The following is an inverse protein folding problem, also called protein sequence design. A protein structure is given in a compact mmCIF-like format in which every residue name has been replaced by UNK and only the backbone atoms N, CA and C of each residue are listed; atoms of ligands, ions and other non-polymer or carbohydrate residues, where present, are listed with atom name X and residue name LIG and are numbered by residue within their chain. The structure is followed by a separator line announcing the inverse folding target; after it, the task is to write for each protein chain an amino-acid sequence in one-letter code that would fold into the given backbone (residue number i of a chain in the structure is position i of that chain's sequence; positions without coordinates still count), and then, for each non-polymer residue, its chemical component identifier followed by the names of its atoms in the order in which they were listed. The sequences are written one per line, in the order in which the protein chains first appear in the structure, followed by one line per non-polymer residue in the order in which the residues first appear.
data_IF_899659376798
#
_entry.id   IF_899659376798
#
_cell.length_a   1.000
_cell.length_b   1.000
_cell.length_c   1.000
_cell.angle_alpha   90.00
_cell.angle_beta   90.00
_cell.angle_gamma   90.00
#
_symmetry.space_group_name_H-M   'P 1'
#
loop_
_entity.id
_entity.type
_entity.pdbx_description
1 polymer ?
#
# COMPACT_ATOMS: atom_id res chain seq x y z
N UNK A 1 -65.56 40.13 -8.78
CA UNK A 1 -64.76 39.03 -8.86
C UNK A 1 -63.47 38.31 -10.44
N UNK A 2 -62.18 37.93 -9.79
CA UNK A 2 -61.26 37.42 -10.63
C UNK A 2 -60.34 38.51 -11.07
N UNK A 3 -59.40 39.02 -10.49
CA UNK A 3 -58.29 39.41 -11.13
C UNK A 3 -57.05 38.24 -11.87
N UNK A 4 -56.85 37.94 -13.10
CA UNK A 4 -55.68 37.16 -13.38
C UNK A 4 -55.31 37.80 -14.72
N UNK A 5 -54.16 38.53 -14.99
CA UNK A 5 -53.97 38.92 -16.18
C UNK A 5 -52.29 37.80 -16.71
N UNK A 6 -52.63 37.68 -18.22
CA UNK A 6 -52.20 37.29 -19.24
C UNK A 6 -50.62 37.05 -18.73
N UNK A 7 -50.03 36.20 -19.42
CA UNK A 7 -48.50 36.25 -20.39
C UNK A 7 -48.35 34.95 -20.83
N UNK A 8 -47.71 34.23 -22.06
CA UNK A 8 -47.29 33.25 -22.51
C UNK A 8 -46.10 33.17 -22.60
N UNK A 9 -45.46 32.01 -22.56
CA UNK A 9 -44.22 31.59 -23.55
C UNK A 9 -43.14 31.27 -23.07
N UNK A 10 -41.97 30.69 -22.98
CA UNK A 10 -41.59 29.32 -23.81
C UNK A 10 -41.26 28.06 -22.94
N UNK A 11 -41.25 26.65 -23.62
CA UNK A 11 -40.68 25.73 -23.43
C UNK A 11 -38.89 25.81 -23.38
N UNK A 12 -38.15 25.48 -22.59
CA UNK A 12 -36.64 25.50 -22.46
C UNK A 12 -36.11 24.16 -22.35
N UNK A 13 -35.45 23.56 -23.83
CA UNK A 13 -34.43 22.50 -23.41
C UNK A 13 -34.08 22.35 -22.31
N UNK A 14 -33.29 20.81 -22.18
CA UNK A 14 -32.38 20.40 -21.14
C UNK A 14 -30.87 20.72 -21.38
N UNK A 15 -30.65 22.02 -20.56
CA UNK A 15 -29.69 22.65 -21.15
C UNK A 15 -28.31 21.65 -20.18
N UNK A 16 -27.66 21.14 -21.25
CA UNK A 16 -26.50 20.36 -21.54
C UNK A 16 -25.40 21.51 -20.53
N UNK A 17 -25.55 21.52 -18.90
CA UNK A 17 -23.74 22.07 -18.27
C UNK A 17 -22.93 20.63 -18.46
N UNK A 18 -22.38 20.57 -19.27
CA UNK A 18 -20.51 20.20 -18.81
C UNK A 18 -19.90 20.98 -17.69
N UNK A 19 -19.39 20.28 -17.05
CA UNK A 19 -18.64 20.48 -16.24
C UNK A 19 -18.99 20.98 -14.76
N UNK A 20 -19.53 19.96 -13.90
CA UNK A 20 -18.99 20.00 -12.46
C UNK A 20 -17.89 19.21 -12.72
N UNK A 21 -16.49 19.22 -12.88
CA UNK A 21 -15.24 18.90 -12.33
C UNK A 21 -15.88 18.52 -10.78
N UNK A 22 -15.95 17.84 -10.60
CA UNK A 22 -16.36 17.73 -8.93
C UNK A 22 -14.42 17.43 -8.74
N UNK A 23 -13.88 17.97 -8.38
CA UNK A 23 -12.58 17.46 -7.88
C UNK A 23 -12.65 17.37 -6.37
N UNK A 24 -13.29 16.26 -5.98
CA UNK A 24 -13.57 15.22 -5.12
C UNK A 24 -11.77 14.33 -5.08
N UNK A 25 -11.17 15.02 -4.06
CA UNK A 25 -10.03 14.21 -3.90
C UNK A 25 -10.03 12.53 -4.00
N UNK A 26 -11.08 12.21 -3.55
CA UNK A 26 -10.93 10.47 -4.09
C UNK A 26 -11.44 10.52 -5.73
N UNK A 27 -11.98 11.16 -6.46
CA UNK A 27 -12.43 10.65 -7.76
C UNK A 27 -11.22 10.08 -8.50
N UNK A 28 -11.88 9.60 -9.14
CA UNK A 28 -11.03 8.07 -9.63
C UNK A 28 -9.68 6.85 -8.79
N UNK A 29 -10.19 7.33 -7.41
CA UNK A 29 -9.14 6.71 -6.62
C UNK A 29 -10.19 5.51 -6.69
N UNK A 30 -11.74 4.74 -7.15
CA UNK A 30 -11.98 3.64 -7.09
C UNK A 30 -11.42 2.27 -8.33
N UNK A 31 -11.31 3.54 -9.46
CA UNK A 31 -10.86 2.65 -11.08
C UNK A 31 -9.20 2.58 -10.57
N UNK A 32 -8.25 3.69 -10.07
CA UNK A 32 -7.26 2.79 -9.73
C UNK A 32 -6.94 1.58 -8.92
N UNK A 33 -7.70 1.53 -7.74
CA UNK A 33 -7.92 0.48 -6.86
C UNK A 33 -8.27 -1.16 -7.48
N UNK A 34 -9.04 -0.80 -8.82
CA UNK A 34 -9.29 -1.55 -9.82
C UNK A 34 -8.44 -2.53 -10.52
N UNK A 35 -7.77 -1.34 -11.09
CA UNK A 35 -6.72 -1.18 -12.00
C UNK A 35 -5.56 -2.12 -11.47
N UNK A 36 -4.97 -1.87 -10.11
CA UNK A 36 -4.09 -1.88 -8.83
C UNK A 36 -4.39 -3.35 -8.79
N UNK A 37 -5.46 -3.77 -8.48
CA UNK A 37 -6.15 -5.24 -7.96
C UNK A 37 -5.78 -6.33 -9.27
N UNK A 38 -6.36 -5.65 -10.41
CA UNK A 38 -5.56 -6.27 -12.00
C UNK A 38 -4.34 -6.31 -12.26
N UNK A 39 -3.80 -5.41 -12.43
CA UNK A 39 -2.33 -5.41 -12.27
C UNK A 39 -1.12 -6.73 -11.38
N UNK A 40 -1.68 -6.95 -10.12
CA UNK A 40 -1.28 -7.60 -9.08
C UNK A 40 -1.89 -8.49 -9.58
N UNK A 41 -2.68 -9.11 -9.88
CA UNK A 41 -3.36 -10.43 -10.52
C UNK A 41 -2.70 -10.76 -11.67
N UNK A 42 -2.35 -9.91 -12.96
CA UNK A 42 -1.58 -10.20 -14.08
C UNK A 42 0.20 -10.61 -13.63
N UNK A 43 0.74 -9.97 -12.40
CA UNK A 43 1.95 -10.16 -11.64
C UNK A 43 1.89 -11.52 -10.75
N UNK A 44 0.95 -12.10 -10.43
CA UNK A 44 0.94 -13.07 -9.50
C UNK A 44 0.51 -14.45 -10.41
N UNK A 45 0.16 -14.02 -11.40
CA UNK A 45 -0.18 -15.38 -12.67
C UNK A 45 0.64 -15.37 -13.87
N UNK A 46 2.18 -15.63 -14.22
CA UNK A 46 2.81 -15.43 -15.05
C UNK A 46 2.36 -16.38 -15.90
N UNK A 47 1.72 -16.26 -17.18
CA UNK A 47 1.39 -16.50 -18.21
C UNK A 47 2.75 -18.43 -18.50
N UNK A 48 2.55 -19.49 -18.40
CA UNK A 48 3.32 -20.39 -18.70
C UNK A 48 4.07 -20.44 -20.06
N UNK A 49 5.30 -19.49 -20.08
CA UNK A 49 6.19 -20.11 -21.55
C UNK A 49 7.01 -19.24 -21.73
N UNK A 50 7.43 -17.67 -21.32
CA UNK A 50 8.35 -16.73 -21.66
C UNK A 50 9.06 -16.15 -21.51
N UNK A 51 10.11 -16.93 -20.48
CA UNK A 51 10.95 -16.38 -19.60
C UNK A 51 12.21 -15.69 -20.00
N UNK A 52 12.47 -15.59 -21.07
CA UNK A 52 13.13 -14.10 -21.29
C UNK A 52 12.45 -12.29 -21.64
N UNK A 53 11.48 -12.56 -22.64
CA UNK A 53 10.80 -11.26 -22.77
C UNK A 53 9.82 -10.93 -21.56
N UNK A 54 9.57 -12.02 -20.06
CA UNK A 54 8.82 -11.77 -18.54
C UNK A 54 9.41 -10.35 -18.28
N UNK A 55 11.10 -10.82 -18.07
CA UNK A 55 11.85 -9.72 -17.08
C UNK A 55 11.54 -7.83 -17.45
N UNK A 56 11.45 -7.54 -18.54
CA UNK A 56 10.76 -6.62 -19.01
C UNK A 56 9.26 -6.25 -18.87
N UNK A 57 8.38 -7.23 -18.98
CA UNK A 57 7.10 -6.93 -18.36
C UNK A 57 6.69 -7.21 -16.97
N UNK A 58 7.04 -7.59 -16.78
CA UNK A 58 7.59 -7.38 -15.28
C UNK A 58 8.10 -6.38 -14.39
N UNK A 59 9.31 -5.97 -14.69
CA UNK A 59 9.21 -4.33 -14.72
C UNK A 59 8.87 -3.50 -14.77
N UNK A 60 7.91 -3.60 -16.15
CA UNK A 60 6.74 -2.31 -16.64
C UNK A 60 5.41 -2.52 -15.87
N UNK A 61 4.89 -3.85 -15.44
CA UNK A 61 4.15 -4.38 -13.87
C UNK A 61 4.40 -4.09 -13.09
N UNK A 62 5.75 -3.59 -12.40
CA UNK A 62 5.68 -3.54 -11.09
C UNK A 62 5.40 -2.00 -10.98
N UNK A 63 6.35 -1.32 -12.20
CA UNK A 63 6.64 0.23 -12.27
C UNK A 63 4.91 0.51 -12.42
N UNK A 64 3.88 0.12 -13.26
CA UNK A 64 2.53 0.87 -12.95
C UNK A 64 2.01 0.26 -12.35
N UNK A 65 2.00 -0.61 -11.02
CA UNK A 65 1.85 -1.35 -9.76
C UNK A 65 2.23 -0.09 -8.65
N UNK A 66 3.61 0.93 -8.47
CA UNK A 66 4.26 1.73 -7.88
C UNK A 66 3.47 2.64 -8.45
N UNK A 67 3.35 3.30 -9.71
CA UNK A 67 2.92 4.30 -9.73
C UNK A 67 1.50 4.77 -9.59
N UNK A 68 0.89 3.76 -9.33
CA UNK A 68 -0.94 3.97 -9.41
C UNK A 68 -0.84 3.68 -7.51
N UNK A 69 0.15 2.74 -6.87
CA UNK A 69 0.06 3.15 -5.25
C UNK A 69 0.38 4.40 -5.04
N UNK A 70 1.35 5.07 -5.79
CA UNK A 70 1.65 6.60 -5.51
C UNK A 70 0.52 7.79 -5.54
N UNK A 71 -0.09 7.34 -7.23
CA UNK A 71 -1.49 8.10 -7.51
C UNK A 71 -2.65 8.33 -5.91
N UNK A 72 -3.00 6.89 -6.03
CA UNK A 72 -3.83 6.44 -4.70
C UNK A 72 -3.36 7.28 -3.50
N UNK A 73 -1.96 6.91 -3.07
CA UNK A 73 -1.48 8.12 -2.08
C UNK A 73 -1.82 8.81 -1.75
N UNK A 74 -1.16 9.76 -3.06
CA UNK A 74 -1.57 11.24 -2.95
C UNK A 74 -2.90 11.71 -2.75
N UNK A 75 -3.76 11.37 -3.95
CA UNK A 75 -5.08 11.61 -3.71
C UNK A 75 -5.94 11.19 -2.53
N UNK A 76 -5.38 10.42 -1.88
CA UNK A 76 -6.22 9.96 -0.28
C UNK A 76 -5.40 10.82 0.77
N UNK A 77 -4.33 11.49 0.88
CA UNK A 77 -3.77 12.12 1.46
C UNK A 77 -4.19 13.61 1.62
N UNK A 78 -4.14 13.99 0.11
CA UNK A 78 -5.18 15.61 0.00
C UNK A 78 -6.11 15.48 0.46
N UNK A 79 -7.56 14.03 0.15
CA UNK A 79 -8.41 14.08 0.73
C UNK A 79 -8.37 14.24 2.40
N UNK A 80 -7.59 13.68 3.14
CA UNK A 80 -7.65 13.39 4.46
C UNK A 80 -6.79 15.38 4.92
N UNK A 81 -6.17 16.14 4.38
CA UNK A 81 -5.72 17.43 4.26
C UNK A 81 -6.75 18.18 4.02
N UNK A 82 -7.51 17.98 3.08
CA UNK A 82 -9.00 18.96 1.98
C UNK A 82 -10.39 18.64 3.07
N UNK A 83 -10.20 18.08 3.94
CA UNK A 83 -11.67 17.83 4.94
C UNK A 83 -11.29 19.05 5.63
N UNK A 84 -12.19 20.12 5.52
CA UNK A 84 -11.97 21.46 6.79
C UNK A 84 -12.95 20.78 7.71
N UNK A 85 -12.29 20.28 8.89
CA UNK A 85 -13.16 20.87 10.35
C UNK A 85 -14.70 20.69 10.48
N UNK A 86 -15.02 19.44 10.44
CA UNK A 86 -16.06 18.94 10.79
C UNK A 86 -16.04 18.09 12.47
N UNK A 87 -15.05 17.29 13.19
CA UNK A 87 -14.95 16.90 13.72
C UNK A 87 -14.20 16.99 15.31
N UNK A 88 -12.93 17.91 15.49
CA UNK A 88 -12.17 17.99 16.01
C UNK A 88 -12.87 19.29 16.97
N UNK A 89 -13.49 20.42 16.30
CA UNK A 89 -13.20 21.73 16.28
C UNK A 89 -14.85 22.14 17.24
N UNK A 90 -15.53 21.23 17.25
CA UNK A 90 -16.61 21.25 17.59
C UNK A 90 -17.40 21.08 19.12
N UNK A 91 -16.49 20.34 19.59
CA UNK A 91 -16.39 19.78 21.14
C UNK A 91 -15.87 20.82 21.77
N UNK A 92 -14.72 21.59 21.08
CA UNK A 92 -14.08 22.58 21.90
C UNK A 92 -14.47 23.79 21.87
N UNK A 93 -15.55 24.11 20.89
CA UNK A 93 -16.16 25.33 21.16
C UNK A 93 -17.73 25.26 22.29
N UNK A 94 -18.11 24.34 21.95
CA UNK A 94 -19.36 24.12 22.90
C UNK A 94 -19.36 24.02 24.56
N UNK A 95 -17.94 23.67 24.62
CA UNK A 95 -17.46 23.49 26.33
C UNK A 95 -16.94 24.50 27.06
N UNK A 96 -16.97 25.86 26.42
CA UNK A 96 -16.25 27.13 26.77
C UNK A 96 -17.05 27.80 26.81
N UNK A 97 -18.35 27.83 26.91
CA UNK A 97 -19.47 28.72 27.03
C UNK A 97 -20.51 28.63 28.40
N UNK A 98 -20.27 27.71 28.96
CA UNK A 98 -20.98 27.57 30.01
C UNK A 98 -19.39 27.19 31.25
N UNK A 99 -19.29 28.15 31.80
CA UNK A 99 -18.91 28.10 33.45
C UNK A 99 -17.84 29.68 33.86
N UNK A 100 -17.79 30.51 33.37
CA UNK A 100 -17.02 31.92 33.55
C UNK A 100 -17.56 33.39 33.10
N UNK A 101 -18.67 33.85 33.56
CA UNK A 101 -19.62 34.95 34.14
C UNK A 101 -20.75 34.63 35.02
N UNK A 102 -20.64 34.10 35.96
CA UNK A 102 -21.26 34.30 37.40
C UNK A 102 -20.27 35.70 38.16
N UNK A 103 -21.03 37.36 37.24
CA UNK A 103 -20.54 38.64 38.23
C UNK A 103 -21.48 38.08 39.34
N UNK A 104 -20.18 37.55 39.74
CA UNK A 104 -20.80 38.17 42.08
C UNK A 104 -21.16 39.39 42.70
N UNK A 105 -22.75 39.10 42.88
CA UNK A 105 -23.30 40.27 43.44
C UNK A 105 -22.53 39.94 45.09
N UNK A 106 -21.86 40.82 45.61
CA UNK A 106 -21.21 40.93 46.68
C UNK A 106 -20.35 41.98 47.18
N UNK A 107 -21.37 43.00 47.72
CA UNK A 107 -20.86 44.50 48.05
C UNK A 107 -19.86 45.22 48.66
N UNK A 108 -19.90 46.15 48.37
CA UNK A 108 -18.72 46.96 49.14
C UNK A 108 -17.35 47.20 49.22
N UNK A 109 -16.70 48.32 48.55
CA UNK A 109 -15.42 48.80 49.11
C UNK A 109 -14.48 49.05 47.98
N UNK A 110 -13.91 49.79 47.56
CA UNK A 110 -14.26 51.51 48.12
C UNK A 110 -13.69 52.47 46.97
N UNK A 111 -14.31 53.28 46.76
CA UNK A 111 -14.08 54.90 46.05
C UNK A 111 -14.52 56.15 47.08
N UNK A 112 -12.95 56.11 47.88
CA UNK A 112 -13.60 57.61 47.82
C UNK A 112 -13.81 59.15 47.48
N UNK A 113 -15.10 58.87 47.18
CA UNK A 113 -15.88 60.22 46.56
C UNK A 113 -16.91 60.43 48.05
N UNK A 114 -16.83 61.52 48.65
CA UNK A 114 -17.46 62.87 49.18
C UNK A 114 -18.91 62.44 49.30
N UNK A 115 -19.71 62.14 50.03
CA UNK A 115 -20.85 61.82 50.56
C UNK A 115 -22.08 63.33 50.08
N UNK A 116 -23.11 63.51 48.96
CA UNK A 116 -24.15 63.62 49.06
C UNK A 116 -25.27 62.93 49.26
N UNK A 117 -26.48 64.22 50.18
CA UNK A 117 -27.25 63.41 50.57
C UNK A 117 -28.65 63.26 49.49
N UNK A 118 -28.79 61.40 49.85
CA UNK A 118 -29.98 61.55 48.56
C UNK A 118 -31.33 61.37 49.55
N UNK A 119 -32.17 61.43 49.20
CA UNK A 119 -33.22 61.80 50.04
C UNK A 119 -33.89 60.35 50.02
N UNK A 120 -34.29 59.95 51.40
CA UNK A 120 -34.65 58.73 51.77
C UNK A 120 -35.12 58.05 50.71
N UNK A 121 -34.88 57.21 50.52
CA UNK A 121 -36.06 55.89 49.89
C UNK A 121 -37.45 55.98 50.85
N UNK A 122 -38.47 55.72 50.66
CA UNK A 122 -39.67 55.43 51.53
C UNK A 122 -39.47 53.93 51.84
N UNK A 123 -39.95 54.09 53.43
CA UNK A 123 -40.08 52.05 53.84
C UNK A 123 -40.42 51.81 53.04
N UNK A 124 -40.25 49.89 52.38
CA UNK A 124 -40.49 49.24 52.00
C UNK A 124 -42.26 48.98 52.84
N UNK A 125 -43.22 49.06 52.45
CA UNK A 125 -44.52 48.53 52.73
C UNK A 125 -44.47 47.20 53.52
N UNK A 126 -45.28 46.59 54.83
CA UNK A 126 -45.39 45.94 55.41
C UNK A 126 -45.55 44.41 54.07
N UNK A 127 -44.64 43.88 53.80
CA UNK A 127 -45.14 42.46 52.92
C UNK A 127 -46.34 41.90 53.73
N UNK A 128 -47.27 42.06 53.67
CA UNK A 128 -48.17 41.14 54.36
C UNK A 128 -47.87 39.80 54.24
N UNK A 129 -47.97 39.16 55.63
CA UNK A 129 -47.93 37.63 55.90
C UNK A 129 -48.03 36.42 55.07
N UNK A 130 -49.33 36.96 54.25
CA UNK A 130 -50.08 35.83 53.57
C UNK A 130 -49.75 36.49 51.91
N UNK A 131 -48.89 36.99 51.82
CA UNK A 131 -48.22 37.58 49.78
C UNK A 131 -46.95 36.87 50.22
N UNK A 132 -46.23 36.83 51.25
CA UNK A 132 -44.64 36.36 51.39
C UNK A 132 -44.66 34.71 51.43
N UNK A 133 -46.34 34.51 52.19
CA UNK A 133 -46.25 32.73 52.24
C UNK A 133 -46.76 32.50 51.14
N UNK A 134 -47.35 33.01 50.20
CA UNK A 134 -47.94 32.61 48.83
C UNK A 134 -46.81 32.65 47.65
N UNK A 135 -45.88 33.33 47.93
CA UNK A 135 -44.06 33.39 47.09
C UNK A 135 -43.53 32.29 47.61
N UNK A 136 -43.63 32.32 48.77
CA UNK A 136 -42.40 31.05 49.17
C UNK A 136 -42.96 29.57 49.03
N UNK A 137 -44.38 29.66 48.98
CA UNK A 137 -45.27 28.24 48.02
C UNK A 137 -44.81 28.25 46.49
N UNK A 138 -44.97 29.58 46.40
CA UNK A 138 -44.42 29.57 44.45
C UNK A 138 -42.91 29.18 44.36
N UNK A 139 -42.37 29.54 45.20
CA UNK A 139 -40.79 28.68 45.12
C UNK A 139 -40.51 27.67 45.42
N UNK A 140 -40.99 27.38 46.55
CA UNK A 140 -40.75 25.96 46.69
C UNK A 140 -41.21 24.89 45.39
N UNK A 141 -42.43 25.59 45.16
CA UNK A 141 -43.20 24.52 43.63
C UNK A 141 -41.92 24.53 42.67
N UNK A 142 -41.55 25.83 42.23
CA UNK A 142 -40.32 25.86 41.31
C UNK A 142 -39.34 24.93 41.53
N UNK A 143 -38.56 25.33 42.86
CA UNK A 143 -37.43 24.34 43.54
C UNK A 143 -37.78 22.91 42.44
N UNK A 144 -39.09 22.15 43.27
CA UNK A 144 -39.33 20.92 43.20
C UNK A 144 -40.02 20.48 41.88
N UNK A 145 -39.98 21.44 41.21
CA UNK A 145 -40.40 20.80 39.47
C UNK A 145 -38.86 21.42 38.96
N UNK A 146 -38.15 21.94 39.24
CA UNK A 146 -36.25 21.83 38.77
C UNK A 146 -35.51 20.59 39.33
N UNK A 147 -35.86 20.24 40.27
CA UNK A 147 -35.50 19.05 40.95
C UNK A 147 -35.61 17.99 40.74
N UNK A 148 -37.49 17.99 39.94
CA UNK A 148 -37.57 16.54 39.55
C UNK A 148 -36.99 16.93 37.77
N UNK A 149 -37.12 17.74 37.45
CA UNK A 149 -36.68 17.50 35.88
C UNK A 149 -34.98 17.58 35.90
N UNK A 150 -34.60 17.84 36.30
CA UNK A 150 -33.28 17.59 36.27
C UNK A 150 -32.97 15.94 36.88
N UNK A 151 -33.50 15.57 37.60
CA UNK A 151 -33.72 14.03 37.92
C UNK A 151 -34.14 12.99 36.67
N UNK A 152 -35.03 13.55 36.08
CA UNK A 152 -35.28 13.57 34.53
C UNK A 152 -34.13 12.93 33.95
N UNK A 153 -33.62 14.41 33.38
CA UNK A 153 -32.49 14.44 32.45
C UNK A 153 -31.16 13.38 32.80
N UNK A 154 -30.91 13.53 34.29
CA UNK A 154 -29.71 12.39 34.79
C UNK A 154 -30.27 11.18 34.17
N UNK A 155 -31.47 10.88 34.55
CA UNK A 155 -32.10 9.38 34.08
C UNK A 155 -31.94 9.21 32.65
N UNK A 156 -32.43 9.75 31.60
CA UNK A 156 -31.88 10.23 30.28
C UNK A 156 -30.88 9.76 29.78
N UNK A 157 -29.83 10.56 30.50
CA UNK A 157 -28.43 10.42 30.27
C UNK A 157 -27.78 9.32 30.54
N UNK A 158 -28.42 8.42 31.94
CA UNK A 158 -27.90 7.32 32.27
C UNK A 158 -28.56 6.16 30.86
N UNK A 159 -29.61 6.49 30.47
CA UNK A 159 -30.38 5.68 29.96
C UNK A 159 -29.54 5.09 28.31
N UNK A 160 -28.92 6.88 27.90
CA UNK A 160 -28.19 6.63 26.37
C UNK A 160 -26.93 6.31 26.81
N UNK A 161 -26.49 6.45 28.22
CA UNK A 161 -25.03 5.69 28.25
C UNK A 161 -24.95 4.25 28.37
N UNK A 162 -25.81 3.69 28.82
CA UNK A 162 -26.36 2.47 29.07
C UNK A 162 -26.59 1.55 27.64
N UNK A 163 -27.33 2.31 26.64
CA UNK A 163 -27.34 1.92 25.12
C UNK A 163 -25.65 2.16 24.30
N UNK A 164 -25.14 3.39 24.55
CA UNK A 164 -23.99 3.38 23.83
C UNK A 164 -22.87 2.07 24.20
N UNK A 165 -22.92 1.84 26.26
CA UNK A 165 -22.44 0.46 26.68
C UNK A 165 -22.72 -0.48 25.63
N UNK A 166 -23.75 -0.83 25.34
CA UNK A 166 -24.21 -1.77 25.02
C UNK A 166 -24.08 -2.05 23.63
N UNK A 167 -23.90 -0.76 22.71
CA UNK A 167 -23.85 -1.29 21.20
C UNK A 167 -22.06 -1.38 21.28
N UNK A 168 -21.23 -0.77 22.26
CA UNK A 168 -19.68 -1.07 21.85
C UNK A 168 -19.36 -2.63 22.34
N UNK A 169 -20.20 -3.19 23.41
CA UNK A 169 -20.42 -4.76 23.65
C UNK A 169 -20.55 -5.43 22.85
N UNK A 170 -21.38 -4.94 22.21
CA UNK A 170 -22.02 -6.33 20.92
C UNK A 170 -20.60 -6.03 19.75
N UNK A 171 -20.05 -4.72 19.38
CA UNK A 171 -18.88 -4.50 18.48
C UNK A 171 -18.26 -5.46 18.97
N UNK A 172 -17.47 -5.27 20.25
CA UNK A 172 -16.55 -5.70 20.56
C UNK A 172 -16.31 -7.72 20.67
N UNK A 173 -17.67 -7.77 20.71
CA UNK A 173 -17.79 -9.34 20.65
C UNK A 173 -17.50 -9.98 19.15
N UNK A 174 -17.96 -8.83 18.25
CA UNK A 174 -17.95 -9.26 16.54
C UNK A 174 -16.62 -8.95 16.29
N UNK A 175 -15.87 -8.09 16.71
CA UNK A 175 -14.65 -7.93 16.68
C UNK A 175 -13.67 -9.36 17.15
N UNK A 176 -14.14 -9.55 17.94
CA UNK A 176 -13.63 -10.64 18.87
C UNK A 176 -13.64 -12.36 18.28
N UNK A 177 -14.73 -11.93 17.79
CA UNK A 177 -15.33 -13.64 16.30
C UNK A 177 -14.34 -13.39 15.42
N UNK A 178 -14.46 -11.97 14.74
CA UNK A 178 -13.25 -12.42 13.51
C UNK A 178 -11.96 -12.45 13.51
N UNK A 179 -11.40 -12.20 15.02
CA UNK A 179 -10.28 -12.26 15.77
C UNK A 179 -10.43 -13.60 15.53
N UNK A 180 -10.96 -14.41 16.09
CA UNK A 180 -10.89 -16.08 16.45
C UNK A 180 -10.91 -16.23 15.28
N UNK A 181 -11.45 -15.89 14.12
CA UNK A 181 -11.77 -16.98 12.86
C UNK A 181 -10.43 -16.40 12.06
N UNK A 182 -9.88 -15.44 12.07
CA UNK A 182 -8.50 -15.02 11.31
C UNK A 182 -7.08 -15.71 12.13
N UNK A 183 -7.38 -15.77 13.26
CA UNK A 183 -6.46 -16.81 13.85
C UNK A 183 -6.29 -18.60 13.66
N UNK A 184 -8.04 -18.68 13.22
CA UNK A 184 -7.77 -20.23 13.12
C UNK A 184 -7.68 -20.15 11.39
N UNK A 185 -7.62 -19.54 11.03
CA UNK A 185 -7.49 -19.51 9.54
C UNK A 185 -6.12 -19.57 9.10
N UNK A 186 -5.03 -18.68 9.85
CA UNK A 186 -3.58 -19.01 10.40
C UNK A 186 -2.67 -19.86 10.05
N UNK A 187 -3.57 -20.75 11.75
CA UNK A 187 -3.14 -22.35 12.10
C UNK A 187 -3.37 -23.38 10.92
N UNK A 188 -4.39 -22.55 10.05
CA UNK A 188 -5.09 -23.56 8.63
C UNK A 188 -3.99 -23.41 7.56
N UNK A 189 -3.59 -22.01 7.75
CA UNK A 189 -2.28 -21.76 6.28
C UNK A 189 -0.79 -22.18 7.03
N UNK A 190 -0.67 -22.18 8.05
CA UNK A 190 0.67 -22.49 9.22
C UNK A 190 0.64 -24.13 8.79
N UNK A 191 -0.45 -24.75 8.62
CA UNK A 191 -0.42 -26.33 8.56
C UNK A 191 -0.18 -26.65 7.05
N UNK A 192 -0.69 -26.06 6.19
CA UNK A 192 -0.68 -26.49 4.54
C UNK A 192 0.46 -25.65 3.90
N UNK A 193 0.81 -24.72 4.50
CA UNK A 193 2.10 -24.28 4.22
C UNK A 193 3.42 -25.29 4.57
N UNK A 194 3.06 -26.41 5.08
CA UNK A 194 4.28 -27.36 5.51
C UNK A 194 4.58 -28.18 4.22
N UNK A 195 3.64 -28.48 3.51
CA UNK A 195 3.83 -28.99 2.16
C UNK A 195 4.52 -27.85 1.09
N UNK A 196 4.43 -26.81 1.33
CA UNK A 196 5.35 -25.50 0.15
C UNK A 196 6.85 -25.49 0.41
N UNK A 197 7.24 -25.59 2.03
CA UNK A 197 8.49 -25.71 2.46
C UNK A 197 9.02 -26.75 1.91
N UNK A 198 8.34 -28.05 1.96
CA UNK A 198 9.24 -29.45 1.48
C UNK A 198 8.97 -29.44 -0.44
N UNK A 199 8.06 -28.57 -0.81
CA UNK A 199 8.19 -28.61 -2.32
C UNK A 199 9.51 -27.47 -2.59
N UNK A 200 9.53 -26.89 -2.03
CA UNK A 200 10.53 -25.54 -2.19
C UNK A 200 11.85 -26.33 -2.40
N UNK A 201 12.19 -27.21 -0.68
CA UNK A 201 13.57 -27.94 -1.07
C UNK A 201 13.62 -29.07 -1.82
N UNK A 202 12.59 -29.37 -2.25
CA UNK A 202 12.48 -30.57 -3.30
C UNK A 202 12.90 -30.19 -4.93
N UNK A 203 12.42 -28.88 -4.70
CA UNK A 203 12.82 -27.93 -6.15
C UNK A 203 14.54 -27.45 -5.86
N UNK A 204 14.53 -27.19 -4.96
CA UNK A 204 16.18 -26.66 -4.70
C UNK A 204 16.87 -27.82 -4.64
N UNK A 205 16.89 -28.87 -4.12
CA UNK A 205 17.63 -30.18 -4.68
C UNK A 205 17.42 -30.57 -6.02
N UNK A 206 16.79 -30.73 -6.60
CA UNK A 206 16.88 -30.57 -8.22
C UNK A 206 17.19 -29.66 -9.05
N UNK A 207 17.29 -28.23 -8.56
CA UNK A 207 18.00 -27.06 -9.23
C UNK A 207 19.79 -27.61 -8.89
N UNK A 208 20.16 -27.90 -7.64
CA UNK A 208 21.41 -28.23 -7.24
C UNK A 208 22.01 -29.63 -8.03
N UNK A 209 21.08 -30.17 -8.12
CA UNK A 209 21.52 -31.59 -9.44
C UNK A 209 22.05 -31.30 -10.64
N UNK A 210 21.17 -30.34 -11.16
CA UNK A 210 20.89 -29.66 -12.35
C UNK A 210 22.03 -29.41 -12.85
N UNK A 211 22.79 -28.07 -11.43
CA UNK A 211 23.69 -27.31 -11.88
C UNK A 211 24.92 -27.87 -12.29
N UNK A 212 24.95 -28.77 -10.87
CA UNK A 212 26.30 -29.83 -10.85
C UNK A 212 26.39 -30.64 -11.98
N UNK A 213 25.39 -31.24 -12.81
CA UNK A 213 25.43 -31.85 -13.91
C UNK A 213 25.85 -31.28 -15.06
N UNK A 214 25.42 -29.73 -15.38
CA UNK A 214 25.69 -29.14 -16.07
C UNK A 214 27.35 -28.64 -16.31
N UNK A 215 27.45 -28.59 -14.52
CA UNK A 215 29.25 -28.25 -14.57
C UNK A 215 29.81 -29.68 -14.73
N UNK A 216 29.25 -30.40 -14.41
CA UNK A 216 30.65 -31.78 -15.28
C UNK A 216 30.34 -32.09 -16.65
N UNK A 217 29.54 -31.67 -17.12
CA UNK A 217 29.10 -31.68 -18.98
C UNK A 217 29.99 -30.63 -19.41
N UNK A 218 29.81 -29.32 -18.76
CA UNK A 218 31.37 -28.62 -19.49
C UNK A 218 33.16 -28.76 -19.16
N UNK A 219 32.70 -29.45 -17.86
CA UNK A 219 34.60 -30.13 -17.64
C UNK A 219 34.63 -31.25 -18.42
N UNK A 220 34.09 -31.94 -18.73
CA UNK A 220 33.77 -33.19 -19.99
C UNK A 220 34.42 -32.36 -21.52
N UNK A 221 33.62 -31.72 -21.78
CA UNK A 221 33.65 -30.64 -22.80
C UNK A 221 34.87 -30.06 -22.82
N UNK A 222 35.84 -29.39 -21.80
CA UNK A 222 36.61 -28.49 -21.80
C UNK A 222 38.33 -29.83 -21.69
N UNK A 223 37.98 -30.47 -21.44
CA UNK A 223 38.78 -31.91 -21.18
C UNK A 223 39.20 -32.62 -22.74
N UNK A 224 37.76 -32.68 -23.35
CA UNK A 224 37.81 -33.24 -25.04
C UNK A 224 38.61 -32.41 -25.85
N UNK A 225 38.10 -30.80 -25.54
CA UNK A 225 38.37 -29.73 -26.43
C UNK A 225 40.59 -29.41 -25.91
N UNK A 226 40.92 -30.26 -25.00
CA UNK A 226 42.46 -30.28 -24.89
C UNK A 226 42.60 -31.45 -25.04
N UNK A 227 42.77 -32.38 -24.98
CA UNK A 227 42.77 -34.00 -25.65
C UNK A 227 43.02 -34.01 -27.58
N UNK A 228 41.94 -33.14 -28.06
CA UNK A 228 41.50 -32.63 -28.80
C UNK A 228 43.23 -31.76 -29.41
N UNK A 229 43.51 -30.80 -29.01
CA UNK A 229 44.53 -30.09 -29.32
C UNK A 229 45.97 -30.42 -29.14
N UNK A 230 45.80 -31.39 -28.27
CA UNK A 230 46.79 -32.43 -28.09
C UNK A 230 47.29 -33.33 -28.95
N UNK A 231 46.23 -33.95 -29.98
CA UNK A 231 46.13 -34.96 -30.98
C UNK A 231 46.31 -33.87 -31.84
N UNK A 232 45.94 -32.91 -32.22
CA UNK A 232 46.43 -32.16 -33.33
C UNK A 232 47.89 -31.57 -33.57
N UNK A 233 48.74 -31.16 -32.50
CA UNK A 233 49.81 -30.85 -32.03
C UNK A 233 50.47 -31.80 -32.08
N UNK A 234 49.99 -33.46 -31.63
CA UNK A 234 50.85 -34.41 -32.12
C UNK A 234 50.95 -34.95 -34.03
N UNK A 235 50.21 -34.72 -34.28
CA UNK A 235 49.61 -35.07 -35.79
C UNK A 235 50.62 -34.02 -36.83
N UNK A 236 50.58 -32.72 -36.56
CA UNK A 236 51.40 -32.01 -37.28
C UNK A 236 53.20 -32.30 -36.48
N UNK A 237 53.26 -32.75 -35.67
CA UNK A 237 54.40 -32.71 -35.05
C UNK A 237 54.99 -34.53 -36.36
N UNK A 238 54.45 -35.49 -35.83
CA UNK A 238 54.59 -36.37 -36.95
C UNK A 238 53.95 -36.16 -38.54
N UNK A 239 53.85 -35.00 -39.19
CA UNK A 239 53.50 -34.85 -40.03
C UNK A 239 54.84 -34.01 -40.76
N UNK A 240 55.56 -33.25 -39.58
CA UNK A 240 56.73 -32.66 -39.91
C UNK A 240 57.95 -33.78 -39.83
N UNK A 241 57.99 -34.71 -39.12
CA UNK A 241 58.56 -36.10 -39.13
C UNK A 241 58.95 -36.74 -40.04
N UNK A 242 57.73 -37.09 -40.80
CA UNK A 242 57.27 -37.73 -42.20
C UNK A 242 58.03 -37.37 -43.10
N UNK A 243 57.57 -35.83 -43.09
CA UNK A 243 58.35 -35.27 -44.01
C UNK A 243 60.03 -35.17 -43.81
N UNK A 244 60.86 -34.89 -42.67
CA UNK A 244 62.20 -35.09 -42.79
C UNK A 244 62.00 -36.53 -43.16
N UNK A 245 62.04 -37.66 -42.73
CA UNK A 245 62.25 -38.73 -43.22
C UNK A 245 62.12 -39.18 -44.73
N UNK A 246 60.74 -38.57 -45.06
CA UNK A 246 60.57 -39.02 -46.78
C UNK A 246 61.77 -38.08 -47.67
N UNK A 247 62.12 -36.63 -46.95
CA UNK A 247 63.34 -35.96 -47.79
C UNK A 247 64.25 -36.88 -47.87
N UNK A 248 65.07 -37.71 -46.54
CA UNK A 248 66.36 -38.33 -46.87
C UNK A 248 66.16 -39.80 -47.68
N UNK A 249 64.85 -40.12 -47.31
CA UNK A 249 64.83 -41.51 -48.28
C UNK A 249 64.63 -41.47 -49.73
N UNK A 250 63.83 -39.78 -50.04
CA UNK A 250 64.30 -39.45 -51.63
C UNK A 250 65.28 -38.73 -52.07
N UNK A 251 66.38 -38.77 -50.87
CA UNK A 251 67.92 -38.22 -51.69
C UNK A 251 68.44 -39.29 -51.58
N UNK A 252 68.39 -40.33 -51.07
CA UNK A 252 68.80 -41.19 -50.72
C UNK A 252 68.77 -42.10 -51.97
N UNK A 253 67.46 -42.23 -52.61
CA UNK A 253 66.97 -42.86 -54.02
C UNK A 253 67.23 -42.20 -55.31
N UNK A 254 67.98 -40.74 -54.34
CA UNK A 254 68.54 -39.92 -56.00
C UNK A 254 70.03 -40.31 -56.12
N UNK A 255 70.28 -40.51 -54.74
CA UNK A 255 71.75 -40.76 -54.79
C UNK A 255 72.03 -42.72 -55.68
N UNK A 256 71.14 -43.18 -55.07
CA UNK A 256 71.29 -44.38 -55.93
C UNK A 256 71.42 -44.63 -57.39
N UNK A 257 70.11 -43.90 -57.96
CA UNK A 257 69.78 -43.43 -59.01
C UNK A 257 71.33 -43.17 -60.04
N UNK A 258 72.06 -41.91 -59.71
CA UNK A 258 73.06 -41.11 -59.96
C UNK A 258 74.46 -42.30 -60.01
N UNK A 259 74.28 -43.12 -58.94
CA UNK A 259 75.29 -44.15 -58.93
C UNK A 259 74.72 -45.11 -59.83
N UNK A 260 74.19 -45.19 -60.24
CA UNK A 260 73.63 -46.57 -61.21
C UNK A 260 73.72 -45.77 -62.61
N UNK A 261 73.90 -44.73 -62.87
CA UNK A 261 74.04 -43.94 -63.81
C UNK A 261 75.54 -44.08 -64.41
N UNK A 262 76.25 -43.45 -63.44
CA UNK A 262 77.72 -43.83 -63.56
C UNK A 262 78.36 -44.94 -64.04
N UNK A 263 77.63 -46.18 -63.44
CA UNK A 263 78.09 -47.64 -63.40
C UNK A 263 77.66 -47.91 -64.76
N UNK A 264 76.41 -47.03 -65.60
CA UNK A 264 76.18 -48.01 -66.97
C UNK A 264 77.02 -46.83 -67.89
N UNK A 265 77.69 -45.68 -67.15
CA UNK A 265 78.01 -44.83 -68.75
C UNK A 265 79.48 -45.72 -68.53
N UNK A 266 80.20 -46.16 -67.10
CA UNK A 266 81.70 -46.88 -67.20
C UNK A 266 81.78 -47.93 -67.74
N UNK A 267 80.88 -48.28 -67.73
CA UNK A 267 80.54 -49.98 -68.29
C UNK A 267 80.72 -49.64 -69.99
N UNK A 268 79.97 -48.83 -70.43
CA UNK A 268 79.87 -48.45 -71.93
C UNK A 268 81.17 -48.18 -72.60
N UNK A 269 82.31 -47.38 -71.88
CA UNK A 269 83.21 -47.08 -71.92
C UNK A 269 85.20 -47.80 -72.08
N UNK A 270 84.65 -49.24 -71.63
CA UNK A 270 85.34 -50.14 -71.23
C UNK A 270 85.20 -51.49 -72.21
N UNK A 271 83.97 -51.03 -73.01
CA UNK A 271 84.04 -51.90 -74.63
C UNK A 271 84.55 -51.90 -75.61
#
# INVERSE_FOLDING_TARGET
MNRVRANSSPELTPSNRLEQHNDSPLEGVAANVKLLYKLVQDHSYPSKGAAAADDSRRQHRVAGILTLLDDIKSRVHQSNLAAPHHHHHRAAAELRRCNTDLRRNGGSGGSDKKPQPMPSMPPMPPQDPAEEAQRLRRELSATMAARKSLERMKVQELDDAEEAVGDLRSQNERLLDKVKVCVAEHKAVAKSVGGDAQRHETLLERNTALSEQLLRTLDSYRAMKSKLKEAQEENTRMVYRAAEIGGGVKAGVEGIRRLREKIDCNGRARR
#
